data_IF_721724666857
#
_entry.id   IF_721724666857
#
_cell.length_a   1.000
_cell.length_b   1.000
_cell.length_c   1.000
_cell.angle_alpha   90.00
_cell.angle_beta   90.00
_cell.angle_gamma   90.00
#
_symmetry.space_group_name_H-M   'P 1'
#
loop_
_entity.id
_entity.type
_entity.pdbx_description
1 polymer ?
#
# COMPACT_ATOMS: atom_id res chain seq x y z
N UNK A 1 17.62 14.80 -31.39
CA UNK A 1 17.19 15.38 -32.92
C UNK A 1 17.82 16.44 -33.01
N UNK A 2 17.98 16.50 -34.28
CA UNK A 2 19.28 17.59 -34.87
C UNK A 2 18.58 18.75 -35.08
N UNK A 3 17.12 18.90 -34.55
CA UNK A 3 16.88 20.17 -34.66
C UNK A 3 17.23 21.62 -33.09
N UNK A 4 17.57 22.38 -33.03
CA UNK A 4 18.25 23.16 -32.35
C UNK A 4 16.73 23.41 -31.51
N UNK A 5 16.65 23.46 -30.17
CA UNK A 5 15.26 23.84 -29.32
C UNK A 5 14.43 22.39 -29.22
N UNK A 6 14.28 21.43 -29.98
CA UNK A 6 13.65 20.36 -29.87
C UNK A 6 14.36 19.23 -28.86
N UNK A 7 13.41 18.12 -28.19
CA UNK A 7 13.51 17.38 -27.13
C UNK A 7 13.97 16.50 -28.48
N UNK A 8 15.02 15.69 -27.92
CA UNK A 8 15.17 14.42 -28.76
C UNK A 8 15.11 13.34 -27.86
N UNK A 9 14.69 11.73 -28.69
CA UNK A 9 14.37 10.72 -27.60
C UNK A 9 15.67 10.13 -27.57
N UNK A 10 15.81 9.22 -26.45
CA UNK A 10 16.65 9.01 -25.99
C UNK A 10 16.80 6.88 -26.50
N UNK A 11 18.15 6.55 -27.38
CA UNK A 11 18.10 5.16 -27.70
C UNK A 11 19.20 4.25 -26.65
N UNK A 12 18.56 2.94 -26.56
CA UNK A 12 19.78 2.21 -26.02
C UNK A 12 20.67 1.53 -27.06
N UNK A 13 22.22 1.62 -27.34
CA UNK A 13 22.90 0.28 -28.59
C UNK A 13 23.36 -0.08 -28.04
N UNK A 14 22.73 -1.63 -28.49
CA UNK A 14 23.05 -2.71 -27.75
C UNK A 14 24.13 -3.19 -29.07
N UNK A 15 25.75 -3.57 -28.74
CA UNK A 15 26.46 -3.78 -29.33
C UNK A 15 26.77 -5.43 -29.40
N UNK A 16 26.94 -6.50 -29.89
CA UNK A 16 27.35 -7.75 -29.74
C UNK A 16 27.59 -8.25 -30.98
N UNK A 17 29.34 -8.78 -30.79
CA UNK A 17 29.68 -9.55 -32.15
C UNK A 17 29.81 -8.75 -33.50
N UNK A 18 29.76 -7.69 -33.07
CA UNK A 18 29.64 -6.82 -34.43
C UNK A 18 28.28 -6.39 -35.01
N UNK A 19 27.42 -6.79 -34.68
CA UNK A 19 26.33 -6.81 -34.59
C UNK A 19 25.23 -5.60 -33.94
N UNK A 20 24.80 -4.40 -34.34
CA UNK A 20 24.30 -3.60 -33.15
C UNK A 20 22.40 -3.61 -33.61
N UNK A 21 22.02 -2.99 -32.28
CA UNK A 21 20.64 -2.83 -32.59
C UNK A 21 20.34 -1.74 -31.44
N UNK A 22 19.11 -1.04 -31.84
CA UNK A 22 18.81 0.04 -31.12
C UNK A 22 17.20 -0.38 -30.35
N UNK A 23 17.24 -0.12 -29.04
CA UNK A 23 16.13 0.03 -28.48
C UNK A 23 15.60 1.66 -27.97
N UNK A 24 14.33 2.17 -28.81
CA UNK A 24 13.80 2.95 -28.18
C UNK A 24 13.54 3.66 -27.16
N UNK A 25 13.62 4.53 -26.20
CA UNK A 25 12.80 4.53 -24.82
C UNK A 25 11.73 5.59 -25.49
N UNK A 26 11.17 5.62 -24.11
CA UNK A 26 10.02 6.91 -24.23
C UNK A 26 10.30 8.36 -23.39
N UNK A 27 11.72 8.30 -23.45
CA UNK A 27 11.92 9.44 -22.61
C UNK A 27 12.79 10.63 -23.74
N UNK A 28 12.53 11.59 -23.03
CA UNK A 28 13.03 12.96 -24.16
C UNK A 28 13.60 14.03 -23.42
N UNK A 29 14.64 14.56 -24.31
CA UNK A 29 16.15 15.36 -23.64
C UNK A 29 16.16 16.48 -24.54
N UNK A 30 16.62 17.73 -24.22
CA UNK A 30 16.87 18.68 -25.27
C UNK A 30 18.44 18.22 -25.15
N UNK A 31 19.22 19.07 -26.48
CA UNK A 31 20.52 18.34 -26.30
C UNK A 31 21.41 19.81 -25.04
N UNK A 32 21.34 20.32 -24.86
CA UNK A 32 22.07 20.77 -23.80
C UNK A 32 22.00 19.86 -22.04
N UNK A 33 21.05 18.86 -22.26
CA UNK A 33 20.41 17.68 -21.12
C UNK A 33 21.21 16.60 -21.01
N UNK A 34 22.00 16.82 -22.42
CA UNK A 34 22.96 15.49 -22.99
C UNK A 34 24.34 15.73 -22.59
N UNK A 35 25.37 15.22 -22.30
CA UNK A 35 26.84 14.88 -22.60
C UNK A 35 26.85 14.07 -23.51
N UNK A 36 27.73 14.30 -24.56
CA UNK A 36 27.74 13.78 -25.64
C UNK A 36 29.47 12.63 -25.14
N UNK A 37 30.40 13.23 -24.40
CA UNK A 37 31.95 12.41 -24.26
C UNK A 37 31.07 11.23 -23.33
N UNK A 38 30.98 11.62 -22.00
CA UNK A 38 30.37 10.79 -20.98
C UNK A 38 28.61 9.92 -21.44
N UNK A 39 28.62 10.28 -22.26
CA UNK A 39 27.11 9.45 -22.47
C UNK A 39 25.99 9.26 -21.47
N UNK A 40 25.98 10.52 -20.49
CA UNK A 40 25.14 10.83 -19.35
C UNK A 40 24.18 12.15 -19.93
N UNK A 41 23.40 12.15 -18.30
CA UNK A 41 22.82 13.03 -18.22
C UNK A 41 23.23 14.68 -17.59
N UNK A 42 23.20 15.42 -17.92
CA UNK A 42 23.13 16.90 -17.40
C UNK A 42 22.49 17.23 -16.76
N UNK A 43 22.73 17.20 -14.94
CA UNK A 43 21.38 17.71 -14.57
C UNK A 43 21.84 18.89 -13.57
N UNK A 44 21.26 19.71 -13.76
CA UNK A 44 22.03 21.31 -13.27
C UNK A 44 20.93 21.30 -12.07
N UNK A 45 21.39 21.90 -10.83
CA UNK A 45 21.21 22.10 -9.57
C UNK A 45 20.29 23.10 -9.72
N UNK A 46 18.78 22.60 -10.12
CA UNK A 46 17.48 23.84 -10.09
C UNK A 46 16.29 23.00 -9.13
N UNK A 47 16.09 23.59 -8.38
CA UNK A 47 14.74 22.86 -7.71
C UNK A 47 13.03 22.82 -8.90
N UNK A 48 13.52 22.61 -10.22
CA UNK A 48 12.63 23.07 -11.18
C UNK A 48 11.82 21.46 -11.37
N UNK A 49 10.92 21.13 -11.43
CA UNK A 49 9.82 20.12 -12.60
C UNK A 49 10.85 19.28 -13.24
N UNK A 50 11.43 19.89 -13.95
CA UNK A 50 12.58 19.40 -14.94
C UNK A 50 13.36 18.81 -14.60
N UNK A 51 14.12 19.44 -13.28
CA UNK A 51 14.98 18.34 -12.92
C UNK A 51 14.68 17.22 -12.35
N UNK A 52 13.68 16.68 -11.40
CA UNK A 52 13.04 16.04 -10.97
C UNK A 52 12.93 15.15 -12.14
N UNK A 53 12.45 15.12 -13.26
CA UNK A 53 11.99 14.76 -14.21
C UNK A 53 13.58 13.89 -15.25
N UNK A 54 14.60 14.68 -14.95
CA UNK A 54 15.65 14.33 -15.34
C UNK A 54 16.38 13.26 -14.71
N UNK A 55 16.72 12.95 -13.15
CA UNK A 55 16.79 12.41 -12.23
C UNK A 55 16.01 11.56 -12.17
N UNK A 56 14.56 11.79 -12.57
CA UNK A 56 14.10 9.86 -12.75
C UNK A 56 14.31 9.33 -13.82
N UNK A 57 14.63 9.80 -15.07
CA UNK A 57 15.34 9.29 -16.50
C UNK A 57 16.55 8.97 -16.37
N UNK A 58 17.31 9.50 -15.56
CA UNK A 58 19.07 9.04 -15.41
C UNK A 58 18.70 7.72 -14.22
N UNK A 59 17.87 7.80 -13.33
CA UNK A 59 17.52 6.11 -12.43
C UNK A 59 17.12 5.38 -13.75
N UNK A 60 16.31 5.43 -14.29
CA UNK A 60 15.56 4.68 -15.33
C UNK A 60 16.58 4.10 -16.46
N UNK A 61 17.87 4.92 -17.19
CA UNK A 61 19.34 4.45 -17.75
C UNK A 61 19.87 3.54 -16.78
N UNK A 62 20.20 3.89 -15.76
CA UNK A 62 21.21 3.17 -14.80
C UNK A 62 20.48 1.82 -14.81
N UNK A 63 19.01 2.08 -14.64
CA UNK A 63 18.05 0.73 -14.11
C UNK A 63 18.32 -0.63 -15.09
N UNK A 64 18.07 0.24 -16.12
CA UNK A 64 18.32 -0.53 -17.42
C UNK A 64 19.35 -1.04 -18.19
N UNK A 65 20.86 -0.37 -17.57
CA UNK A 65 22.19 -0.71 -17.58
C UNK A 65 22.48 -1.84 -17.03
N UNK A 66 22.50 -2.17 -15.70
CA UNK A 66 21.92 -2.98 -14.86
C UNK A 66 21.18 -4.27 -15.50
N UNK A 67 20.09 -4.12 -15.78
CA UNK A 67 19.28 -5.58 -16.67
C UNK A 67 20.26 -5.80 -17.97
N UNK A 68 20.59 -4.77 -18.79
CA UNK A 68 21.49 -5.40 -19.85
C UNK A 68 22.79 -6.26 -19.45
N UNK A 69 23.21 -5.83 -18.52
CA UNK A 69 24.43 -6.51 -17.76
C UNK A 69 24.08 -7.96 -16.69
N UNK A 70 22.70 -7.62 -16.47
CA UNK A 70 22.25 -9.54 -15.98
C UNK A 70 21.97 -10.16 -16.95
N UNK A 71 21.26 -9.71 -17.93
CA UNK A 71 21.07 -10.23 -19.20
C UNK A 71 22.41 -11.62 -19.50
N UNK A 72 23.29 -10.71 -19.86
CA UNK A 72 24.48 -10.75 -20.47
C UNK A 72 25.28 -11.63 -19.79
N UNK A 73 25.22 -11.46 -18.36
CA UNK A 73 25.81 -12.36 -17.20
C UNK A 73 24.97 -13.78 -17.52
N UNK A 74 23.85 -13.55 -17.50
CA UNK A 74 22.76 -14.88 -17.42
C UNK A 74 23.09 -15.84 -18.80
N UNK A 75 23.36 -14.87 -19.63
CA UNK A 75 23.69 -15.67 -21.34
C UNK A 75 25.24 -16.27 -21.33
N UNK A 76 25.73 -16.11 -20.89
CA UNK A 76 27.32 -16.01 -20.31
C UNK A 76 27.31 -17.66 -19.85
N UNK A 77 26.96 -17.51 -18.75
CA UNK A 77 27.11 -18.66 -17.67
C UNK A 77 25.94 -19.70 -18.18
N UNK A 78 24.71 -19.56 -18.91
CA UNK A 78 24.55 -20.81 -19.87
C UNK A 78 24.93 -21.66 -20.85
N UNK A 79 26.54 -21.30 -21.30
CA UNK A 79 27.13 -21.28 -21.79
C UNK A 79 26.59 -21.93 -23.48
N UNK A 80 25.40 -21.39 -23.84
CA UNK A 80 24.68 -21.27 -25.06
C UNK A 80 25.11 -19.73 -25.81
N UNK A 81 25.32 -20.23 -27.10
CA UNK A 81 25.33 -19.38 -28.48
C UNK A 81 24.67 -17.99 -27.93
N UNK A 82 24.69 -17.11 -27.99
CA UNK A 82 23.64 -16.02 -27.98
C UNK A 82 24.12 -14.89 -29.01
N UNK A 83 23.05 -13.97 -29.46
CA UNK A 83 22.94 -13.06 -30.15
C UNK A 83 22.71 -11.80 -29.96
N UNK A 84 22.80 -11.08 -30.39
CA UNK A 84 22.14 -9.52 -30.09
C UNK A 84 21.06 -9.12 -30.09
N UNK A 85 20.26 -10.18 -30.73
CA UNK A 85 19.04 -10.22 -30.95
C UNK A 85 18.03 -10.72 -29.87
N UNK A 86 19.25 -11.86 -29.38
CA UNK A 86 18.92 -12.42 -28.23
C UNK A 86 19.15 -11.90 -26.86
N UNK A 87 19.74 -10.82 -26.77
CA UNK A 87 19.81 -9.84 -25.69
C UNK A 87 18.85 -8.50 -25.78
N UNK A 88 18.47 -8.61 -27.13
CA UNK A 88 17.46 -7.53 -26.99
C UNK A 88 15.85 -8.24 -26.34
N UNK A 89 15.80 -9.37 -26.87
CA UNK A 89 14.29 -9.98 -26.92
C UNK A 89 14.18 -10.16 -25.26
N UNK A 90 15.39 -10.63 -24.52
CA UNK A 90 15.49 -10.88 -23.05
C UNK A 90 15.35 -9.78 -22.36
N UNK A 91 16.14 -8.74 -23.12
CA UNK A 91 15.73 -7.33 -22.46
C UNK A 91 14.24 -6.97 -22.31
N UNK A 92 13.59 -7.01 -23.64
CA UNK A 92 12.24 -6.98 -23.72
C UNK A 92 11.57 -7.87 -23.36
N UNK A 93 11.55 -9.03 -22.88
CA UNK A 93 10.97 -9.89 -21.79
C UNK A 93 11.17 -9.59 -20.39
N UNK A 94 12.56 -9.14 -20.13
CA UNK A 94 12.27 -8.66 -18.69
C UNK A 94 11.99 -6.98 -18.46
N UNK A 95 11.78 -5.99 -19.49
CA UNK A 95 11.03 -5.29 -19.08
C UNK A 95 9.61 -5.23 -18.73
N UNK A 96 8.63 -6.58 -19.12
CA UNK A 96 7.75 -6.84 -18.75
C UNK A 96 7.76 -7.59 -17.17
N UNK A 97 8.78 -7.55 -16.78
CA UNK A 97 9.07 -8.04 -15.10
C UNK A 97 8.56 -7.11 -14.38
N UNK A 98 7.79 -7.81 -13.52
CA UNK A 98 6.85 -7.28 -12.56
C UNK A 98 7.54 -6.74 -11.69
N UNK A 99 7.65 -5.21 -11.75
CA UNK A 99 8.07 -4.21 -10.55
C UNK A 99 7.35 -3.87 -9.03
N UNK A 100 8.04 -3.88 -8.24
CA UNK A 100 7.42 -3.98 -7.16
C UNK A 100 5.95 -3.13 -6.92
N UNK A 101 6.23 -1.90 -7.60
CA UNK A 101 5.12 -0.85 -7.92
C UNK A 101 3.83 -1.11 -8.82
N UNK A 102 4.31 -1.78 -9.67
CA UNK A 102 3.44 -2.15 -10.60
C UNK A 102 2.22 -3.65 -10.26
N UNK A 103 3.32 -4.52 -9.76
CA UNK A 103 2.54 -5.58 -9.12
C UNK A 103 1.60 -4.60 -7.71
N UNK A 104 2.39 -4.14 -7.01
CA UNK A 104 1.45 -3.32 -5.75
C UNK A 104 -0.04 -2.78 -6.62
N UNK A 105 0.12 -1.92 -7.67
CA UNK A 105 -0.86 -1.13 -8.52
C UNK A 105 -1.72 -2.60 -9.05
N UNK A 106 -1.35 -3.30 -9.28
CA UNK A 106 -2.11 -4.61 -9.47
C UNK A 106 -2.68 -5.19 -8.70
N UNK A 107 -2.36 -5.54 -7.40
CA UNK A 107 -2.87 -6.30 -6.44
C UNK A 107 -3.91 -5.03 -5.60
N UNK A 108 -3.93 -3.63 -5.25
CA UNK A 108 -4.65 -2.70 -5.06
C UNK A 108 -5.95 -2.64 -5.80
N UNK A 109 -5.48 -2.61 -7.05
CA UNK A 109 -7.29 -2.56 -8.03
C UNK A 109 -7.65 -4.23 -8.01
N UNK A 110 -6.92 -5.13 -7.90
CA UNK A 110 -7.77 -6.29 -7.61
C UNK A 110 -8.28 -6.41 -6.26
N UNK A 111 -7.86 -6.09 -4.74
CA UNK A 111 -8.37 -5.94 -3.82
C UNK A 111 -9.97 -4.72 -3.87
N UNK A 112 -9.14 -3.90 -4.60
CA UNK A 112 -10.52 -2.67 -4.57
C UNK A 112 -11.69 -3.15 -5.10
N UNK A 113 -11.57 -3.83 -6.41
CA UNK A 113 -13.10 -4.64 -7.14
C UNK A 113 -13.27 -5.53 -6.31
N UNK A 114 -12.59 -6.37 -5.55
CA UNK A 114 -13.26 -7.30 -4.67
C UNK A 114 -14.20 -6.87 -3.40
N UNK A 115 -14.08 -5.14 -3.30
CA UNK A 115 -14.80 -4.94 -2.11
C UNK A 115 -14.15 -4.59 -0.86
N UNK A 116 -12.85 -5.12 -0.74
CA UNK A 116 -11.94 -5.07 0.27
C UNK A 116 -11.25 -3.85 0.40
N UNK A 117 -11.72 -2.53 -0.16
CA UNK A 117 -11.78 -1.07 0.03
C UNK A 117 -10.56 -0.84 1.16
N UNK A 118 -10.61 -0.95 2.16
CA UNK A 118 -9.88 -0.64 3.29
C UNK A 118 -8.51 -1.16 3.50
N UNK A 119 -8.56 -2.45 2.84
CA UNK A 119 -7.25 -3.18 2.54
C UNK A 119 -6.87 -2.74 1.04
N UNK A 120 -7.57 -2.49 0.37
CA UNK A 120 -6.71 -2.17 -0.97
C UNK A 120 -5.79 -0.43 -0.55
N UNK A 121 -6.88 0.33 0.28
CA UNK A 121 -6.19 1.44 1.12
C UNK A 121 -4.85 1.48 2.04
N UNK A 122 -4.72 0.10 2.70
CA UNK A 122 -3.43 0.46 3.13
C UNK A 122 -2.28 -0.39 2.26
N UNK A 123 -2.50 -1.00 1.72
CA UNK A 123 -1.23 -1.04 0.33
C UNK A 123 -1.04 0.05 -0.11
N UNK A 124 -1.94 0.39 -0.84
CA UNK A 124 -1.95 2.35 -1.32
C UNK A 124 -0.96 3.37 -0.56
N UNK A 125 -1.63 3.39 0.69
CA UNK A 125 -0.91 3.93 1.76
C UNK A 125 1.48 3.69 1.48
N UNK A 126 0.95 2.19 1.96
CA UNK A 126 2.47 1.58 1.99
C UNK A 126 3.39 1.99 0.92
N UNK A 127 3.10 1.62 -0.87
CA UNK A 127 3.07 2.08 -2.04
C UNK A 127 3.68 3.87 -2.26
N UNK A 128 2.72 4.37 -1.67
CA UNK A 128 2.52 6.03 -1.77
C UNK A 128 4.09 6.38 -0.77
N UNK A 129 4.29 5.86 0.28
CA UNK A 129 5.25 5.87 1.22
C UNK A 129 6.64 5.56 0.67
N UNK A 130 6.79 4.13 0.42
CA UNK A 130 7.72 3.37 -0.61
C UNK A 130 8.08 4.09 -1.65
N UNK A 131 7.36 4.08 -2.39
CA UNK A 131 7.50 5.53 -3.49
C UNK A 131 8.21 6.92 -3.49
N UNK A 132 7.56 7.20 -2.24
CA UNK A 132 8.45 8.46 -1.93
C UNK A 132 9.40 8.38 -1.43
N UNK A 133 10.20 7.38 -0.80
CA UNK A 133 11.41 6.92 0.01
C UNK A 133 12.37 6.66 -1.78
N UNK A 134 11.61 6.38 -2.43
CA UNK A 134 12.89 5.91 -3.87
C UNK A 134 12.99 7.04 -4.87
N UNK A 135 12.40 7.77 -4.58
CA UNK A 135 12.09 9.15 -5.61
C UNK A 135 11.23 8.94 -6.77
N UNK A 136 10.53 8.04 -6.47
CA UNK A 136 9.62 7.79 -7.31
C UNK A 136 10.01 6.56 -8.52
N UNK A 137 11.09 6.26 -8.16
CA UNK A 137 11.94 5.13 -9.03
C UNK A 137 11.54 3.77 -8.51
N UNK A 138 10.87 2.79 -9.45
CA UNK A 138 10.54 1.49 -9.26
C UNK A 138 11.51 0.55 -9.11
N UNK A 139 11.35 -0.53 -8.70
CA UNK A 139 12.97 -1.29 -8.49
C UNK A 139 11.69 -2.76 -8.61
N UNK A 140 12.74 -3.59 -9.24
CA UNK A 140 12.38 -5.18 -9.29
C UNK A 140 12.89 -5.83 -7.68
N UNK A 141 11.84 -6.96 -7.79
CA UNK A 141 12.37 -7.66 -6.92
C UNK A 141 13.15 -8.44 -6.30
N UNK A 142 14.01 -8.61 -7.07
CA UNK A 142 15.49 -9.13 -7.20
C UNK A 142 16.42 -8.31 -6.83
N UNK A 143 15.96 -6.73 -6.53
CA UNK A 143 16.80 -6.01 -6.16
C UNK A 143 16.35 -5.50 -4.69
N UNK A 144 15.03 -6.02 -4.44
CA UNK A 144 14.58 -5.62 -2.97
C UNK A 144 15.71 -7.01 -1.68
N UNK A 145 16.80 -6.29 -1.19
CA UNK A 145 17.46 -6.79 -0.22
C UNK A 145 17.34 -5.63 0.88
N UNK A 146 18.24 -6.49 1.99
CA UNK A 146 17.91 -5.99 3.18
C UNK A 146 18.41 -4.76 3.67
N UNK A 147 19.55 -4.38 2.62
CA UNK A 147 19.63 -3.10 2.89
C UNK A 147 19.26 -1.85 2.36
N UNK A 148 18.75 -1.97 1.66
CA UNK A 148 17.16 -1.40 1.12
C UNK A 148 16.18 -0.92 1.98
N UNK A 149 16.08 -2.14 2.78
CA UNK A 149 14.77 -2.18 3.86
C UNK A 149 14.99 -1.52 4.88
N UNK A 150 17.10 -1.99 5.14
CA UNK A 150 16.72 -1.09 6.21
C UNK A 150 17.13 0.45 6.01
N UNK A 151 17.59 0.79 5.37
CA UNK A 151 17.53 1.79 5.40
C UNK A 151 15.88 2.89 4.87
N UNK A 152 14.97 2.27 4.09
CA UNK A 152 13.76 2.29 4.20
C UNK A 152 12.96 2.75 6.05
N UNK A 153 13.75 1.80 6.60
CA UNK A 153 13.21 1.78 7.99
C UNK A 153 13.94 3.18 8.95
N UNK A 154 15.34 3.29 8.31
CA UNK A 154 15.85 4.51 8.71
C UNK A 154 15.18 5.64 8.24
N UNK A 155 14.67 5.70 6.90
CA UNK A 155 13.71 6.80 6.90
C UNK A 155 12.50 7.25 7.30
N UNK A 156 12.21 6.40 7.77
CA UNK A 156 10.93 5.86 8.67
C UNK A 156 10.78 6.41 9.97
N UNK A 157 11.99 6.16 10.48
CA UNK A 157 11.80 6.90 11.70
C UNK A 157 12.27 7.97 12.28
N UNK A 158 13.26 8.35 10.91
CA UNK A 158 13.79 10.17 10.90
C UNK A 158 12.41 10.85 10.43
N UNK A 159 11.42 10.55 10.16
CA UNK A 159 9.98 10.92 10.24
C UNK A 159 9.12 10.80 11.91
N UNK A 160 9.85 10.50 12.03
CA UNK A 160 9.32 10.05 13.73
C UNK A 160 7.86 9.43 13.94
N UNK A 161 7.79 8.23 12.72
CA UNK A 161 6.81 7.53 13.23
C UNK A 161 7.11 6.59 14.47
N UNK A 162 5.34 6.13 14.45
CA UNK A 162 5.73 5.54 15.75
C UNK A 162 6.19 3.78 15.00
N UNK A 163 6.22 2.92 16.37
CA UNK A 163 7.36 2.05 15.86
C UNK A 163 5.99 0.67 14.98
N UNK A 164 4.84 0.93 15.47
CA UNK A 164 3.94 -0.05 15.12
C UNK A 164 3.10 0.65 13.50
N UNK A 165 3.83 2.10 12.98
CA UNK A 165 3.38 2.37 11.46
C UNK A 165 4.44 2.03 10.94
N UNK A 166 5.98 2.21 11.47
CA UNK A 166 7.04 1.54 10.92
C UNK A 166 6.70 -0.23 10.52
N UNK A 167 6.70 -0.47 11.74
CA UNK A 167 6.09 -2.11 11.11
C UNK A 167 4.83 -2.38 10.26
N UNK A 168 3.98 -1.54 9.89
CA UNK A 168 2.94 -1.85 9.47
C UNK A 168 3.20 -1.58 7.90
N UNK A 169 3.93 -0.61 7.69
CA UNK A 169 4.54 -0.68 6.29
C UNK A 169 5.41 -1.61 6.22
N UNK A 170 6.14 -1.95 6.94
CA UNK A 170 6.79 -3.60 6.58
C UNK A 170 6.61 -4.78 6.09
N UNK A 171 5.68 -5.18 7.22
CA UNK A 171 4.73 -5.90 7.24
C UNK A 171 3.89 -6.35 5.37
N UNK A 172 3.33 -5.22 5.34
CA UNK A 172 2.74 -5.03 4.14
C UNK A 172 3.87 -4.89 2.95
N UNK A 173 4.98 -4.54 2.73
CA UNK A 173 6.02 -4.96 1.78
C UNK A 173 6.13 -6.25 2.02
N UNK A 174 6.36 -6.72 2.84
CA UNK A 174 6.71 -7.85 3.14
C UNK A 174 5.53 -8.71 2.52
N UNK A 175 4.34 -9.11 2.77
CA UNK A 175 3.01 -9.53 2.25
C UNK A 175 3.81 -9.55 0.44
N UNK A 176 3.66 -8.12 0.28
CA UNK A 176 3.61 -7.77 -1.13
C UNK A 176 4.91 -8.48 -1.96
N UNK A 177 5.86 -9.06 -1.37
CA UNK A 177 7.11 -9.88 -1.44
C UNK A 177 7.44 -11.06 -1.49
N UNK A 178 6.36 -11.66 -0.72
CA UNK A 178 6.10 -13.18 -0.22
C UNK A 178 4.44 -13.27 -1.53
N UNK A 179 3.99 -12.90 -2.14
CA UNK A 179 3.37 -13.15 -3.10
C UNK A 179 4.05 -13.06 -3.87
N UNK A 180 4.66 -12.07 -4.38
CA UNK A 180 5.43 -12.65 -5.46
C UNK A 180 6.38 -13.60 -5.92
N UNK A 181 7.46 -14.11 -4.11
CA UNK A 181 7.34 -15.07 -4.84
C UNK A 181 6.88 -16.41 -4.90
N UNK A 182 5.09 -16.45 -4.22
CA UNK A 182 4.07 -16.91 -4.75
C UNK A 182 4.23 -17.33 -6.19
N UNK A 183 3.86 -15.99 -6.53
CA UNK A 183 3.64 -16.18 -7.95
C UNK A 183 4.91 -16.63 -9.04
N UNK A 184 5.96 -16.97 -8.10
CA UNK A 184 6.64 -17.21 -9.44
C UNK A 184 7.76 -16.08 -9.60
N UNK A 185 7.71 -14.56 -9.64
CA UNK A 185 8.63 -13.42 -9.98
C UNK A 185 9.65 -13.42 -9.10
N UNK A 186 10.41 -14.02 -8.11
CA UNK A 186 11.49 -13.77 -7.48
C UNK A 186 12.20 -15.41 -6.76
N UNK A 187 12.79 -15.19 -6.46
CA UNK A 187 13.34 -16.31 -5.61
C UNK A 187 13.62 -15.62 -4.11
N UNK A 188 12.93 -16.73 -3.06
CA UNK A 188 13.00 -15.45 -1.95
C UNK A 188 14.29 -15.79 -0.94
N UNK A 189 14.61 -14.07 -1.15
CA UNK A 189 16.07 -14.33 -0.50
C UNK A 189 15.93 -13.54 1.25
N UNK A 190 14.33 -13.83 2.03
CA UNK A 190 14.05 -13.44 2.97
C UNK A 190 14.80 -11.61 3.07
N UNK A 191 14.64 -10.67 2.57
CA UNK A 191 15.15 -9.33 2.73
C UNK A 191 14.54 -8.85 3.94
N UNK A 192 13.34 -9.12 4.68
CA UNK A 192 12.93 -8.64 5.67
C UNK A 192 13.28 -9.49 6.96
N UNK A 193 14.17 -10.29 6.92
CA UNK A 193 14.70 -10.77 8.64
C UNK A 193 15.28 -9.83 9.23
N UNK A 194 16.07 -8.33 8.94
CA UNK A 194 16.55 -7.77 9.39
C UNK A 194 16.00 -6.56 9.86
N UNK A 195 14.62 -6.26 9.61
CA UNK A 195 13.79 -4.86 9.45
C UNK A 195 12.91 -5.40 10.50
N UNK A 196 12.08 -4.34 11.43
CA UNK A 196 11.22 -4.16 12.12
C UNK A 196 9.62 -4.88 11.96
N UNK A 197 9.45 -6.06 12.14
CA UNK A 197 8.33 -6.59 11.48
C UNK A 197 7.06 -6.98 12.67
N UNK A 198 7.49 -6.66 14.08
CA UNK A 198 6.97 -7.27 15.15
C UNK A 198 5.95 -5.78 15.48
N UNK A 199 5.14 -5.96 16.54
CA UNK A 199 4.24 -5.19 17.37
C UNK A 199 4.51 -4.98 18.81
N UNK A 200 4.83 -3.43 18.51
CA UNK A 200 5.54 -2.92 20.40
C UNK A 200 4.20 -3.22 21.18
N UNK A 201 4.15 -3.61 22.47
CA UNK A 201 2.69 -3.06 23.52
C UNK A 201 2.48 -1.57 23.20
N UNK A 202 1.27 -1.33 23.48
CA UNK A 202 0.68 -0.19 23.43
C UNK A 202 0.22 0.18 24.80
N UNK A 203 0.42 1.35 25.17
CA UNK A 203 -0.24 1.40 26.43
C UNK A 203 -2.39 1.00 25.95
N UNK A 204 -2.74 0.52 27.01
CA UNK A 204 -4.60 0.20 26.59
C UNK A 204 -5.42 0.95 27.65
N UNK A 205 -5.88 1.83 26.72
CA UNK A 205 -6.66 2.80 26.79
C UNK A 205 -8.13 2.17 27.81
N UNK A 206 -8.14 1.38 28.36
CA UNK A 206 -9.42 0.52 29.31
C UNK A 206 -9.44 1.89 30.16
N UNK A 207 -11.03 2.70 30.22
CA UNK A 207 -11.15 2.98 31.58
C UNK A 207 -11.81 2.14 32.91
N UNK A 208 -11.91 2.30 33.74
CA UNK A 208 -12.62 1.58 35.06
C UNK A 208 -14.19 1.83 34.95
N UNK A 209 -14.64 1.24 35.15
CA UNK A 209 -16.08 0.90 34.66
C UNK A 209 -17.06 1.86 35.82
N UNK A 210 -16.40 2.16 36.69
CA UNK A 210 -17.06 3.72 37.83
C UNK A 210 -17.28 5.25 36.41
N UNK A 211 -15.81 4.79 35.53
CA UNK A 211 -16.39 6.12 34.35
C UNK A 211 -17.30 6.06 33.68
N UNK A 212 -17.62 4.58 33.41
CA UNK A 212 -18.41 4.47 32.37
C UNK A 212 -19.79 4.41 33.03
N UNK A 213 -20.33 4.13 34.23
CA UNK A 213 -21.08 4.57 34.73
C UNK A 213 -21.43 5.94 34.86
N UNK A 214 -20.53 7.07 35.23
CA UNK A 214 -20.28 8.46 35.31
C UNK A 214 -20.83 8.63 33.83
N UNK A 215 -20.63 8.32 33.06
CA UNK A 215 -20.65 8.72 31.13
C UNK A 215 -22.33 8.09 31.32
N UNK A 216 -22.66 6.91 31.88
CA UNK A 216 -24.04 6.84 31.45
C UNK A 216 -25.23 8.18 32.26
N UNK A 217 -24.60 8.28 33.61
CA UNK A 217 -25.42 9.10 34.27
C UNK A 217 -25.67 10.71 34.08
N UNK A 218 -24.86 11.05 32.74
CA UNK A 218 -24.54 12.34 32.16
C UNK A 218 -25.54 13.07 31.77
N UNK A 219 -26.19 14.32 32.47
CA UNK A 219 -27.33 14.91 31.33
C UNK A 219 -26.99 15.75 30.39
N UNK A 220 -27.36 15.20 28.75
CA UNK A 220 -27.26 15.69 27.94
C UNK A 220 -28.01 15.69 27.05
N UNK A 221 -28.81 16.30 27.17
CA UNK A 221 -30.04 16.82 27.37
C UNK A 221 -30.11 18.11 26.19
N UNK A 222 -29.34 18.59 26.52
CA UNK A 222 -28.89 20.27 25.60
C UNK A 222 -27.97 19.57 24.59
N UNK A 223 -27.11 18.73 23.92
CA UNK A 223 -26.62 18.02 22.97
C UNK A 223 -27.19 16.68 22.12
N UNK A 224 -27.79 16.86 21.54
CA UNK A 224 -28.23 15.75 20.97
C UNK A 224 -27.40 14.56 20.17
N UNK A 225 -26.32 15.63 19.56
CA UNK A 225 -24.74 14.86 19.28
C UNK A 225 -24.14 14.11 20.23
N UNK A 226 -23.99 14.76 21.23
CA UNK A 226 -23.30 14.33 22.32
C UNK A 226 -24.09 13.06 23.38
N UNK A 227 -25.19 13.10 22.98
CA UNK A 227 -26.02 12.37 23.67
C UNK A 227 -26.20 10.76 22.96
N UNK A 228 -26.30 11.06 21.78
CA UNK A 228 -25.92 10.22 20.48
C UNK A 228 -24.56 9.35 20.87
N UNK A 229 -23.84 10.09 20.41
CA UNK A 229 -22.14 9.47 20.80
C UNK A 229 -22.27 8.71 22.20
N UNK A 230 -22.48 9.20 23.47
CA UNK A 230 -22.91 8.34 24.82
C UNK A 230 -23.82 6.73 24.16
N UNK A 231 -24.46 7.16 24.08
CA UNK A 231 -25.61 6.05 23.83
C UNK A 231 -24.69 5.22 22.87
N UNK A 232 -24.39 5.34 21.83
CA UNK A 232 -23.64 4.49 20.91
C UNK A 232 -22.48 3.78 21.38
N UNK A 233 -21.67 5.00 22.58
CA UNK A 233 -20.63 3.98 23.27
C UNK A 233 -21.02 2.79 24.43
N UNK A 234 -22.17 3.48 24.81
CA UNK A 234 -22.82 2.71 25.87
C UNK A 234 -23.36 0.93 25.36
N UNK A 235 -24.33 1.67 24.18
CA UNK A 235 -24.34 0.33 23.16
C UNK A 235 -23.49 -0.74 22.89
N UNK A 236 -21.98 -0.16 22.49
CA UNK A 236 -21.56 -0.98 22.14
C UNK A 236 -20.01 -1.70 23.28
N UNK A 237 -20.61 -0.96 24.54
CA UNK A 237 -20.31 -1.06 25.85
C UNK A 237 -21.48 -3.10 25.93
N UNK A 238 -22.44 -2.63 25.84
CA UNK A 238 -23.22 -3.47 26.66
C UNK A 238 -23.54 -4.85 25.75
N UNK A 239 -23.09 -4.25 24.42
CA UNK A 239 -23.13 -5.54 23.37
C UNK A 239 -21.68 -6.08 22.91
N UNK A 240 -20.48 -6.03 24.42
CA UNK A 240 -19.46 -6.16 24.50
C UNK A 240 -18.35 -6.53 23.71
N UNK A 241 -18.49 -4.88 23.37
CA UNK A 241 -17.44 -4.66 22.30
C UNK A 241 -18.14 -4.20 20.77
N UNK A 242 -18.99 -4.29 20.59
CA UNK A 242 -19.46 -4.50 18.87
C UNK A 242 -18.77 -2.98 18.53
N UNK A 243 -18.44 -3.28 16.94
CA UNK A 243 -17.77 -2.67 16.51
C UNK A 243 -18.91 -1.73 15.95
N UNK A 244 -18.52 -0.03 15.95
CA UNK A 244 -19.44 0.80 15.09
C UNK A 244 -20.27 0.36 13.41
N UNK A 245 -19.13 -0.01 12.89
CA UNK A 245 -19.58 -0.62 11.80
C UNK A 245 -20.82 -1.68 11.96
N UNK A 246 -20.70 -2.46 12.73
CA UNK A 246 -21.45 -3.65 13.05
C UNK A 246 -22.75 -3.33 13.48
N UNK A 247 -22.57 -2.28 14.30
CA UNK A 247 -23.87 -1.64 14.76
C UNK A 247 -24.82 -0.68 13.85
N UNK A 248 -24.07 -0.36 13.27
CA UNK A 248 -24.85 1.08 12.00
C UNK A 248 -25.49 0.02 11.13
N UNK A 249 -25.11 -1.54 10.53
CA UNK A 249 -25.74 -2.40 9.74
C UNK A 249 -26.07 -3.95 10.50
N UNK A 250 -26.53 -3.26 12.02
CA UNK A 250 -27.28 -4.30 12.30
C UNK A 250 -29.05 -4.13 12.30
N UNK A 251 -29.37 -5.07 11.97
CA UNK A 251 -31.19 -5.47 11.64
C UNK A 251 -32.04 -5.76 12.69
N UNK A 252 -32.79 -5.12 12.46
CA UNK A 252 -34.32 -5.95 13.20
C UNK A 252 -34.18 -7.46 13.63
N UNK A 253 -33.69 -7.92 12.48
CA UNK A 253 -34.09 -9.47 12.56
C UNK A 253 -33.06 -10.01 13.13
N UNK A 254 -31.88 -9.94 13.57
CA UNK A 254 -30.90 -10.30 14.16
C UNK A 254 -31.45 -10.26 15.76
N UNK A 255 -32.77 -9.52 15.95
CA UNK A 255 -32.76 -9.94 17.73
C UNK A 255 -34.08 -10.62 17.24
N UNK A 256 -33.94 -11.85 18.06
CA UNK A 256 -34.77 -13.06 18.31
C UNK A 256 -34.68 -13.45 19.55
N UNK A 257 -36.29 -13.95 20.41
CA UNK A 257 -35.88 -14.49 21.04
C UNK A 257 -35.03 -14.03 22.39
N UNK A 258 -35.05 -12.60 22.70
CA UNK A 258 -34.02 -12.23 23.61
C UNK A 258 -32.59 -12.78 23.53
N UNK A 259 -32.43 -12.60 22.22
CA UNK A 259 -30.66 -12.76 21.42
C UNK A 259 -30.42 -11.99 20.70
N UNK A 260 -29.34 -11.67 20.46
CA UNK A 260 -29.46 -10.65 19.74
C UNK A 260 -27.64 -11.37 18.96
N UNK A 261 -28.07 -12.19 17.59
CA UNK A 261 -27.04 -12.82 16.84
C UNK A 261 -26.73 -11.47 15.78
N UNK A 262 -25.73 -11.79 15.57
CA UNK A 262 -24.75 -11.00 14.03
C UNK A 262 -23.21 -11.76 13.67
N UNK A 263 -23.18 -11.49 12.49
CA UNK A 263 -21.81 -11.64 11.77
C UNK A 263 -20.61 -10.46 11.77
N UNK A 264 -19.60 -9.98 12.80
CA UNK A 264 -18.88 -9.57 12.63
C UNK A 264 -18.33 -9.16 10.95
N UNK A 265 -18.29 -7.56 11.06
CA UNK A 265 -17.45 -7.43 9.69
C UNK A 265 -16.60 -7.59 9.26
N UNK A 266 -15.48 -7.85 9.82
CA UNK A 266 -14.29 -7.14 10.31
C UNK A 266 -13.66 -8.96 9.85
N UNK A 267 -14.38 -9.94 10.71
CA UNK A 267 -13.84 -11.67 10.58
C UNK A 267 -14.43 -12.46 10.13
N UNK A 268 -16.07 -11.77 9.80
CA UNK A 268 -17.05 -13.11 9.74
C UNK A 268 -17.60 -13.83 11.09
N UNK A 269 -16.90 -13.74 11.87
CA UNK A 269 -16.99 -14.59 12.93
C UNK A 269 -18.80 -14.20 13.47
N UNK A 270 -19.43 -15.10 13.33
CA UNK A 270 -20.93 -15.12 13.92
C UNK A 270 -21.04 -14.81 15.88
N UNK A 271 -21.99 -14.05 16.35
CA UNK A 271 -21.72 -13.67 17.63
C UNK A 271 -23.04 -13.70 18.38
N UNK A 272 -23.83 -14.21 19.11
CA UNK A 272 -24.80 -14.23 20.07
C UNK A 272 -24.47 -13.67 21.37
N UNK A 273 -25.53 -12.23 21.64
CA UNK A 273 -25.12 -11.52 22.84
C UNK A 273 -27.09 -11.76 23.37
N UNK A 274 -26.82 -12.23 25.10
CA UNK A 274 -28.33 -11.85 25.15
C UNK A 274 -28.63 -10.53 25.36
N UNK A 275 -29.63 -10.43 25.13
CA UNK A 275 -30.64 -8.86 25.45
C UNK A 275 -30.93 -8.34 26.97
N UNK A 276 -30.72 -7.30 26.69
CA UNK A 276 -30.86 -6.83 27.85
C UNK A 276 -31.58 -5.48 28.18
N UNK A 277 -32.20 -5.43 29.54
CA UNK A 277 -33.28 -3.68 29.39
C UNK A 277 -32.50 -2.25 28.98
N UNK A 278 -31.21 -2.30 29.16
CA UNK A 278 -30.00 -1.00 28.81
C UNK A 278 -30.24 -1.48 27.27
N UNK A 279 -29.58 -2.15 26.94
CA UNK A 279 -29.71 -1.82 25.50
C UNK A 279 -30.71 -1.90 24.27
N UNK A 280 -32.30 -2.51 24.97
CA UNK A 280 -33.61 -2.11 24.64
C UNK A 280 -34.04 -0.34 24.96
N UNK A 281 -33.79 0.11 25.77
CA UNK A 281 -34.13 1.45 26.12
C UNK A 281 -33.12 2.65 25.15
N UNK A 282 -31.83 2.15 24.89
CA UNK A 282 -31.08 2.66 23.76
C UNK A 282 -31.83 2.21 22.11
N UNK A 283 -32.54 1.48 22.04
CA UNK A 283 -32.74 1.55 21.16
C UNK A 283 -33.86 1.80 20.72
N UNK A 284 -34.50 1.66 21.57
CA UNK A 284 -36.35 2.30 21.62
C UNK A 284 -36.14 4.11 21.15
N UNK A 285 -35.13 4.42 21.83
CA UNK A 285 -34.27 5.78 21.46
C UNK A 285 -34.21 6.24 20.04
N UNK A 286 -33.82 5.02 18.96
CA UNK A 286 -32.60 5.76 17.82
C UNK A 286 -33.50 4.36 17.05
N UNK A 287 -34.46 3.73 17.01
CA UNK A 287 -34.97 3.14 16.19
C UNK A 287 -35.96 3.56 15.10
N UNK A 288 -36.30 3.39 14.12
CA UNK A 288 -37.06 4.16 13.41
C UNK A 288 -38.57 2.50 12.68
N UNK A 289 -39.97 3.20 12.70
CA UNK A 289 -40.26 1.66 11.86
C UNK A 289 -39.86 1.96 10.92
N UNK A 290 -40.03 2.67 9.66
CA UNK A 290 -39.28 2.59 8.51
C UNK A 290 -38.15 2.08 7.77
N UNK A 291 -37.24 2.19 9.23
CA UNK A 291 -35.60 1.68 9.07
C UNK A 291 -35.69 0.19 9.17
N UNK A 292 -35.39 -0.81 8.47
CA UNK A 292 -34.73 -2.29 8.70
C UNK A 292 -33.82 -2.06 9.55
N UNK A 293 -33.14 -1.18 10.28
CA UNK A 293 -31.72 -1.18 11.12
C UNK A 293 -32.32 -1.33 12.85
N UNK A 294 -31.51 -1.68 13.65
CA UNK A 294 -32.01 -1.83 14.97
C UNK A 294 -31.81 -0.53 15.04
N UNK A 295 -30.75 0.38 15.11
CA UNK A 295 -30.69 1.78 15.41
C UNK A 295 -30.26 2.67 13.78
N UNK A 296 -30.84 3.58 14.02
CA UNK A 296 -31.24 5.08 12.68
C UNK A 296 -29.60 5.26 12.89
N UNK A 297 -28.91 4.70 12.77
CA UNK A 297 -27.13 5.58 12.55
C UNK A 297 -27.08 6.01 10.66
N UNK A 298 -27.70 5.03 9.88
CA UNK A 298 -27.78 5.18 8.20
C UNK A 298 -28.73 5.95 8.51
N UNK A 299 -28.34 7.14 7.71
CA UNK A 299 -29.71 7.61 7.16
C UNK A 299 -29.41 7.28 6.26
N UNK A 300 -31.11 6.47 5.37
CA UNK A 300 -30.88 6.67 4.04
C UNK A 300 -30.93 7.41 3.17
N UNK A 301 -30.26 7.65 1.78
CA UNK A 301 -29.74 8.31 1.26
C UNK A 301 -31.28 9.30 0.57
#
# INVERSE_FOLDING_TARGET
STIEGKAGSIYYQVIYMRKVRQIATNFRITQSEWDSELEDLIIKDDDSSRVNYLQYVQSHIEYDKKCFNRIVKKLTISDSPFTVDTIVDEFHKQSFEITLFSYMEKMIAKLWRQGQHRTSETYQATLNSFRKFRGGVDVCFDDIDSEMLISYEYHLRAKELAPNTISFYMKRLRAVYNNAVEDGYVENKNPFKKVFTSSEKTVKRAIPLKFVRKLKDLDLSYSPSKSFARDMFLFSFYTRGMAFVDMAYLQKKNLKDNVLTYRRKKTGQLLSIRWEDCMENIVDQYSSLSSPFLLSIIKEP
#
